data_IF_290620021527
#
_entry.id   IF_290620021527
#
_cell.length_a   1.000
_cell.length_b   1.000
_cell.length_c   1.000
_cell.angle_alpha   90.00
_cell.angle_beta   90.00
_cell.angle_gamma   90.00
#
_symmetry.space_group_name_H-M   'P 1'
#
loop_
_entity.id
_entity.type
_entity.pdbx_description
1 polymer ?
#
# COMPACT_ATOMS: atom_id res chain seq x y z
N UNK A 1 12.22 -18.15 -13.41
CA UNK A 1 11.55 -18.12 -12.47
C UNK A 1 10.65 -17.90 -12.52
N UNK A 2 9.54 -18.59 -12.04
CA UNK A 2 8.04 -18.69 -12.51
C UNK A 2 7.31 -17.84 -11.80
N UNK A 3 6.84 -16.66 -12.72
CA UNK A 3 5.78 -15.50 -12.23
C UNK A 3 4.54 -15.82 -12.48
N UNK A 4 4.29 -17.04 -13.12
CA UNK A 4 2.58 -17.28 -12.81
C UNK A 4 2.18 -17.71 -11.78
N UNK A 5 2.79 -17.86 -10.65
CA UNK A 5 2.92 -17.99 -9.01
C UNK A 5 2.82 -16.69 -8.47
N UNK A 6 2.80 -15.21 -8.75
CA UNK A 6 3.21 -14.26 -8.08
C UNK A 6 1.67 -13.35 -7.26
N UNK A 7 0.57 -14.13 -8.40
CA UNK A 7 -0.26 -13.35 -8.54
C UNK A 7 -1.86 -14.05 -8.68
N UNK A 8 -2.72 -14.10 -7.76
CA UNK A 8 -3.57 -14.74 -8.00
C UNK A 8 -5.11 -14.57 -7.98
N UNK A 9 -5.79 -15.24 -8.92
CA UNK A 9 -7.23 -15.01 -9.43
C UNK A 9 -8.23 -15.34 -8.37
N UNK A 10 -9.20 -14.51 -8.12
CA UNK A 10 -10.09 -15.29 -7.17
C UNK A 10 -11.53 -15.39 -7.57
N UNK A 11 -12.42 -16.45 -7.36
CA UNK A 11 -13.38 -16.62 -8.46
C UNK A 11 -14.63 -16.86 -7.16
N UNK A 12 -15.73 -17.18 -7.61
CA UNK A 12 -16.93 -17.34 -6.85
C UNK A 12 -17.29 -17.23 -5.59
N UNK A 13 -16.99 -18.03 -4.29
CA UNK A 13 -17.12 -17.27 -2.86
C UNK A 13 -15.99 -16.75 -2.87
N UNK A 14 -14.60 -16.91 -2.46
CA UNK A 14 -13.45 -15.81 -2.68
C UNK A 14 -13.86 -14.45 -3.35
N UNK A 15 -14.46 -13.96 -4.21
CA UNK A 15 -14.52 -12.94 -5.40
C UNK A 15 -15.56 -12.08 -4.06
N UNK A 16 -16.64 -12.81 -3.32
CA UNK A 16 -18.02 -12.62 -2.23
C UNK A 16 -17.04 -12.25 -1.40
N UNK A 17 -16.60 -12.93 -0.90
CA UNK A 17 -15.69 -12.46 0.64
C UNK A 17 -15.47 -11.28 0.87
N UNK A 18 -14.33 -11.21 -0.69
CA UNK A 18 -13.17 -9.95 -0.66
C UNK A 18 -13.97 -9.08 -0.96
N UNK A 19 -14.97 -8.41 -1.47
CA UNK A 19 -16.42 -7.73 -1.71
C UNK A 19 -17.02 -7.23 -0.20
N UNK A 20 -17.41 -8.05 0.63
CA UNK A 20 -17.58 -8.16 1.68
C UNK A 20 -17.12 -7.45 2.70
N UNK A 21 -15.44 -7.79 2.82
CA UNK A 21 -14.68 -7.16 3.49
C UNK A 21 -14.37 -6.12 3.38
N UNK A 22 -14.51 -5.12 1.94
CA UNK A 22 -14.26 -3.84 1.86
C UNK A 22 -15.64 -3.46 2.16
N UNK A 23 -16.56 -3.77 1.78
CA UNK A 23 -18.32 -2.88 2.64
C UNK A 23 -17.51 -2.99 4.07
N UNK A 24 -17.51 -3.92 4.63
CA UNK A 24 -17.32 -4.24 6.24
C UNK A 24 -16.47 -2.88 6.84
N UNK A 25 -15.35 -2.99 6.19
CA UNK A 25 -13.85 -2.05 6.28
C UNK A 25 -14.81 -0.35 5.85
N UNK A 26 -15.34 -0.40 5.09
CA UNK A 26 -16.67 1.40 4.77
C UNK A 26 -17.49 1.30 5.57
N UNK A 27 -18.15 0.43 5.83
CA UNK A 27 -18.88 0.55 7.15
C UNK A 27 -18.46 1.09 8.85
N UNK A 28 -17.09 0.53 9.14
CA UNK A 28 -16.73 1.07 9.90
C UNK A 28 -16.42 2.29 10.30
N UNK A 29 -16.61 3.58 8.91
CA UNK A 29 -16.23 4.92 8.52
C UNK A 29 -17.80 5.81 9.09
N UNK A 30 -19.14 5.24 9.32
CA UNK A 30 -20.07 5.91 9.28
C UNK A 30 -19.94 6.50 9.91
N UNK A 31 -19.28 6.99 10.88
CA UNK A 31 -19.21 8.28 11.92
C UNK A 31 -18.17 9.28 11.50
N UNK A 32 -17.26 9.25 9.81
CA UNK A 32 -16.68 9.90 9.38
C UNK A 32 -17.12 10.66 8.12
N UNK A 33 -16.69 11.85 7.85
CA UNK A 33 -17.17 11.87 6.51
C UNK A 33 -15.97 11.60 5.88
N UNK A 34 -15.92 10.62 4.51
CA UNK A 34 -15.02 10.27 4.12
C UNK A 34 -14.70 10.23 2.58
N UNK A 35 -14.11 10.48 1.73
CA UNK A 35 -14.33 10.88 0.25
C UNK A 35 -13.17 9.63 -0.40
N UNK A 36 -13.92 8.79 -1.05
CA UNK A 36 -13.84 7.68 -1.72
C UNK A 36 -13.28 8.32 -3.22
N UNK A 37 -11.70 7.89 -3.42
CA UNK A 37 -11.38 8.00 -4.82
C UNK A 37 -10.77 6.74 -5.27
N UNK A 38 -10.58 6.92 -6.70
CA UNK A 38 -10.33 5.88 -7.62
C UNK A 38 -8.75 6.38 -8.41
N UNK A 39 -7.69 5.65 -7.83
CA UNK A 39 -6.21 5.87 -8.45
C UNK A 39 -6.17 4.96 -9.40
N UNK A 40 -4.91 5.57 -10.10
CA UNK A 40 -4.61 4.73 -10.97
C UNK A 40 -3.48 3.44 -10.85
N UNK A 41 -3.59 2.37 -12.15
CA UNK A 41 -1.68 1.41 -10.90
C UNK A 41 -0.78 2.20 -11.75
N UNK A 42 -1.09 2.99 -12.10
CA UNK A 42 0.50 3.49 -12.83
C UNK A 42 0.70 4.78 -11.87
N UNK A 43 1.98 4.94 -11.42
CA UNK A 43 2.59 6.12 -10.82
C UNK A 43 3.69 6.69 -11.46
N UNK A 44 4.15 7.80 -11.79
CA UNK A 44 5.18 8.83 -12.00
C UNK A 44 6.52 8.55 -11.12
N UNK A 45 7.30 8.11 -11.85
CA UNK A 45 8.79 8.23 -10.71
C UNK A 45 9.02 9.26 -10.28
N UNK A 46 8.67 10.65 -10.39
CA UNK A 46 9.18 12.32 -9.75
C UNK A 46 8.11 11.83 -8.66
N UNK A 47 7.06 11.62 -8.87
CA UNK A 47 6.11 11.03 -7.11
C UNK A 47 6.95 10.44 -6.53
N UNK A 48 7.18 9.19 -6.90
CA UNK A 48 8.19 8.27 -6.05
C UNK A 48 8.97 8.88 -5.66
N UNK A 49 9.85 9.72 -6.29
CA UNK A 49 10.88 10.19 -5.89
C UNK A 49 11.08 11.26 -4.53
N UNK A 50 9.96 11.82 -4.91
CA UNK A 50 9.30 12.85 -4.04
C UNK A 50 8.76 12.09 -2.50
N UNK A 51 8.23 10.86 -2.42
CA UNK A 51 8.17 10.27 -1.43
C UNK A 51 9.46 9.34 -0.84
N UNK A 52 10.01 9.85 -1.45
CA UNK A 52 11.86 9.16 -0.97
C UNK A 52 11.71 7.69 -1.16
N UNK A 53 11.14 6.97 -2.34
CA UNK A 53 10.27 5.78 -2.50
C UNK A 53 11.74 4.59 -2.86
N UNK A 54 11.93 5.52 -3.89
CA UNK A 54 13.92 4.92 -4.55
C UNK A 54 15.12 4.80 -3.81
N UNK A 55 15.27 5.71 -2.34
CA UNK A 55 15.85 5.40 -1.69
C UNK A 55 15.20 4.52 -0.72
N UNK A 56 14.00 3.87 -0.31
CA UNK A 56 14.04 3.39 1.04
C UNK A 56 13.23 1.91 0.30
N UNK A 57 13.09 1.62 -0.59
CA UNK A 57 12.30 0.44 -1.64
C UNK A 57 12.85 0.34 -2.97
N UNK A 58 13.77 0.46 -3.19
CA UNK A 58 13.95 0.39 -4.76
C UNK A 58 14.52 -1.09 -5.29
N UNK A 59 13.95 -2.11 -4.16
CA UNK A 59 13.78 -3.21 -4.68
C UNK A 59 12.75 -3.93 -4.80
N UNK A 60 11.45 -2.95 -4.34
CA UNK A 60 10.14 -3.31 -4.37
C UNK A 60 9.44 -2.41 -5.47
N UNK A 61 10.20 -1.86 -6.37
CA UNK A 61 9.71 -0.78 -7.71
C UNK A 61 9.57 -1.87 -8.87
N UNK A 62 8.79 -2.33 -9.61
CA UNK A 62 8.45 -2.25 -10.94
C UNK A 62 8.32 -1.49 -11.73
N UNK A 63 9.25 -1.40 -12.89
CA UNK A 63 9.22 -0.13 -13.72
C UNK A 63 8.26 -0.58 -15.16
N UNK A 64 7.51 0.23 -15.64
CA UNK A 64 6.67 -0.47 -16.61
C UNK A 64 7.49 0.10 -18.07
N UNK A 65 7.93 -0.77 -19.28
CA UNK A 65 8.11 -0.89 -20.49
C UNK A 65 7.44 -1.20 -21.68
N UNK A 66 7.74 0.01 -22.60
CA UNK A 66 6.86 -0.53 -24.09
C UNK A 66 7.67 -1.21 -24.93
N UNK A 67 7.03 -2.43 -25.84
CA UNK A 67 7.56 -2.83 -27.01
C UNK A 67 8.06 -1.83 -27.81
N UNK A 68 9.22 -1.22 -28.38
CA UNK A 68 10.07 -0.61 -29.45
C UNK A 68 8.91 -0.58 -30.50
N UNK A 69 8.48 0.75 -31.22
CA UNK A 69 8.08 0.63 -32.54
C UNK A 69 8.45 0.27 -33.36
N UNK A 70 9.59 -0.23 -33.71
CA UNK A 70 10.45 -0.92 -34.67
C UNK A 70 10.59 -2.51 -34.42
N UNK A 71 10.01 -3.22 -33.60
CA UNK A 71 10.34 -4.49 -33.26
C UNK A 71 8.38 -4.99 -33.38
N UNK A 72 7.35 -3.71 -33.77
CA UNK A 72 6.24 -4.51 -33.53
C UNK A 72 5.95 -5.10 -34.81
N UNK A 73 6.36 -4.90 -36.14
CA UNK A 73 6.09 -6.21 -36.90
C UNK A 73 6.50 -7.54 -37.33
N UNK A 74 7.77 -7.21 -36.33
CA UNK A 74 8.21 -8.70 -36.45
C UNK A 74 7.11 -9.26 -35.27
N UNK A 75 7.33 -9.25 -34.51
CA UNK A 75 6.65 -9.78 -33.13
C UNK A 75 4.89 -10.12 -33.86
N UNK A 76 4.41 -9.10 -34.15
CA UNK A 76 3.02 -9.60 -34.68
C UNK A 76 2.98 -10.36 -36.00
N UNK A 77 4.60 -10.53 -36.82
CA UNK A 77 4.07 -11.95 -37.69
C UNK A 77 4.70 -13.15 -36.80
N UNK A 78 4.64 -13.08 -35.73
CA UNK A 78 5.63 -14.60 -34.83
C UNK A 78 7.20 -14.53 -35.44
N UNK A 79 7.47 -13.69 -36.10
CA UNK A 79 8.95 -13.79 -36.28
C UNK A 79 10.23 -13.66 -35.60
N UNK A 80 9.53 -12.68 -34.40
CA UNK A 80 10.55 -12.59 -33.04
C UNK A 80 9.96 -12.95 -31.76
N UNK A 81 11.06 -13.48 -31.01
CA UNK A 81 10.41 -13.61 -29.38
C UNK A 81 10.78 -12.20 -29.19
N UNK A 82 10.37 -12.15 -27.85
CA UNK A 82 10.47 -10.91 -27.12
C UNK A 82 11.77 -11.33 -26.13
N UNK A 83 12.19 -10.28 -26.24
CA UNK A 83 13.74 -10.47 -25.28
C UNK A 83 13.73 -8.52 -24.15
N UNK A 84 14.35 -8.22 -23.45
CA UNK A 84 14.71 -7.37 -22.51
C UNK A 84 15.27 -5.79 -23.46
N UNK A 85 15.70 -6.06 -24.78
CA UNK A 85 16.35 -5.13 -25.79
C UNK A 85 14.73 -4.53 -26.25
N UNK A 86 13.52 -5.16 -26.44
CA UNK A 86 12.93 -4.83 -27.16
C UNK A 86 11.87 -4.36 -26.60
N UNK A 87 11.98 -3.54 -25.21
CA UNK A 87 11.33 -2.49 -24.30
C UNK A 87 11.97 -1.14 -24.53
N UNK A 88 11.40 -0.54 -24.54
CA UNK A 88 11.46 1.21 -24.19
C UNK A 88 11.53 1.24 -23.13
N UNK A 89 12.51 1.69 -22.02
CA UNK A 89 12.70 1.89 -20.73
C UNK A 89 12.79 3.06 -20.04
N UNK A 90 13.06 3.85 -20.91
CA UNK A 90 13.03 5.12 -21.28
C UNK A 90 11.93 6.07 -20.18
N UNK A 91 10.79 5.56 -20.40
CA UNK A 91 9.68 5.90 -19.58
C UNK A 91 9.83 6.21 -18.03
N UNK A 92 9.15 7.02 -17.71
CA UNK A 92 9.33 7.22 -15.94
C UNK A 92 8.28 7.33 -15.12
N UNK A 93 7.79 5.93 -15.76
CA UNK A 93 6.42 4.81 -15.01
C UNK A 93 6.16 3.87 -14.15
N UNK A 94 6.00 3.79 -13.08
CA UNK A 94 6.19 2.54 -12.25
C UNK A 94 4.66 1.74 -12.41
N UNK A 95 4.84 0.77 -11.53
CA UNK A 95 3.53 0.05 -10.93
C UNK A 95 3.20 0.71 -9.80
N UNK A 96 2.42 0.99 -9.15
CA UNK A 96 1.66 1.62 -8.18
C UNK A 96 2.03 0.79 -6.95
N UNK A 97 3.09 1.07 -5.67
CA UNK A 97 3.72 0.28 -5.01
C UNK A 97 2.77 0.26 -3.71
N UNK A 98 2.17 1.53 -3.75
CA UNK A 98 0.97 1.87 -2.13
C UNK A 98 0.18 2.98 -2.86
N UNK A 99 -0.84 2.76 -2.08
CA UNK A 99 -2.39 3.49 -3.18
C UNK A 99 -2.40 4.83 -2.48
N UNK A 100 -1.43 5.41 -0.92
CA UNK A 100 -1.67 6.99 -0.47
C UNK A 100 -0.76 7.58 -1.49
N UNK A 101 0.04 7.60 -1.96
CA UNK A 101 1.04 8.31 -2.63
C UNK A 101 0.66 8.63 -4.02
N UNK A 102 -0.82 8.44 -4.43
CA UNK A 102 -1.51 8.96 -5.39
C UNK A 102 -2.20 9.90 -4.87
N UNK A 103 -2.41 10.37 -3.66
CA UNK A 103 -3.07 11.07 -3.28
C UNK A 103 -2.31 12.37 -2.65
N UNK A 104 -1.04 12.20 -2.17
CA UNK A 104 -0.23 13.98 -1.80
C UNK A 104 -0.16 14.41 -2.72
N UNK A 105 -0.46 14.44 -4.16
CA UNK A 105 0.00 15.62 -5.45
C UNK A 105 -0.98 15.97 -5.59
N UNK A 106 -2.44 15.47 -5.44
CA UNK A 106 -3.37 16.01 -5.14
C UNK A 106 -3.66 17.05 -4.36
N UNK A 107 -3.16 16.78 -3.43
CA UNK A 107 -3.44 17.69 -2.21
C UNK A 107 -2.79 18.87 -1.95
N UNK A 108 -1.57 18.44 -2.98
CA UNK A 108 -0.32 20.26 -3.09
C UNK A 108 -1.29 20.89 -4.18
N UNK A 109 -2.03 20.30 -4.62
CA UNK A 109 -2.92 21.23 -5.66
C UNK A 109 -4.11 21.77 -5.29
N UNK A 110 -4.40 21.15 -4.64
CA UNK A 110 -5.40 21.87 -4.06
C UNK A 110 -5.83 21.09 -2.19
N UNK A 111 -4.91 22.42 -1.60
CA UNK A 111 -5.02 22.27 -0.18
C UNK A 111 -6.44 21.64 0.41
N UNK A 112 -6.15 20.81 1.31
CA UNK A 112 -7.51 20.12 1.90
C UNK A 112 -7.23 20.15 4.03
N UNK A 113 -7.94 20.27 4.73
CA UNK A 113 -8.31 20.41 5.96
C UNK A 113 -9.20 19.06 6.81
N UNK A 114 -8.01 18.56 7.20
CA UNK A 114 -8.89 16.89 8.41
C UNK A 114 -9.82 17.05 7.52
N UNK A 115 -8.53 15.92 6.43
CA UNK A 115 -9.70 14.75 5.49
C UNK A 115 -9.75 13.43 5.57
N UNK A 116 -10.35 12.67 5.50
CA UNK A 116 -10.23 10.90 5.32
C UNK A 116 -10.62 10.83 4.00
N UNK A 117 -9.52 10.52 3.00
CA UNK A 117 -9.79 9.94 1.77
C UNK A 117 -9.33 7.77 1.85
N UNK A 118 -10.47 7.74 1.32
CA UNK A 118 -9.88 6.12 0.74
C UNK A 118 -9.95 5.61 -0.28
N UNK A 119 -9.43 4.35 -0.43
CA UNK A 119 -9.08 3.95 -2.02
C UNK A 119 -9.22 2.41 -1.90
N UNK A 120 -9.83 1.56 -2.44
CA UNK A 120 -9.74 0.48 -3.18
C UNK A 120 -9.01 0.08 -4.13
N UNK A 121 -7.59 -0.14 -3.95
CA UNK A 121 -6.26 -0.51 -5.25
C UNK A 121 -6.09 -1.67 -5.61
N UNK A 122 -5.03 -1.99 -6.49
CA UNK A 122 -4.71 -3.18 -6.88
C UNK A 122 -2.54 -2.19 -6.48
N UNK A 123 -1.75 -2.66 -5.67
CA UNK A 123 -0.66 -2.36 -5.64
C UNK A 123 0.39 -3.46 -5.91
N UNK A 124 1.72 -3.11 -5.89
CA UNK A 124 2.47 -4.14 -6.71
C UNK A 124 3.72 -3.87 -6.27
N UNK A 125 4.20 -4.89 -5.31
CA UNK A 125 5.53 -5.10 -4.92
C UNK A 125 6.74 -6.21 -4.99
N UNK A 126 7.53 -5.92 -5.84
CA UNK A 126 8.38 -7.44 -6.16
C UNK A 126 9.27 -7.78 -4.87
N UNK A 127 8.52 -8.43 -4.25
CA UNK A 127 9.22 -8.84 -2.68
C UNK A 127 10.53 -9.88 -2.88
N UNK A 128 11.52 -9.19 -3.82
CA UNK A 128 12.60 -10.23 -3.99
C UNK A 128 12.51 -11.46 -4.57
N UNK A 129 11.63 -11.84 -5.35
CA UNK A 129 11.40 -13.15 -5.40
C UNK A 129 10.29 -13.75 -4.91
N UNK A 130 10.09 -13.44 -3.60
CA UNK A 130 9.67 -14.76 -2.63
C UNK A 130 7.96 -14.24 -2.91
N UNK A 131 7.26 -15.27 -3.17
CA UNK A 131 5.79 -15.54 -2.88
C UNK A 131 5.41 -16.23 -2.08
N UNK A 132 4.04 -16.12 -1.49
CA UNK A 132 3.22 -17.30 -0.70
C UNK A 132 1.68 -16.51 -0.83
N UNK A 133 1.25 -17.34 -1.50
CA UNK A 133 -0.29 -16.94 -2.14
C UNK A 133 -1.20 -16.77 -1.15
N UNK A 134 -1.79 -15.48 -0.99
CA UNK A 134 -2.77 -14.78 -0.38
C UNK A 134 -2.23 -14.10 1.22
N UNK A 135 -0.23 -14.37 0.96
CA UNK A 135 0.41 -13.85 2.67
C UNK A 135 1.42 -12.85 1.60
N UNK A 136 2.02 -12.91 0.86
CA UNK A 136 3.13 -12.15 0.01
C UNK A 136 2.93 -12.66 -1.20
N UNK A 137 2.40 -12.09 -1.94
CA UNK A 137 2.16 -11.73 -3.29
C UNK A 137 2.35 -9.94 -3.78
N UNK A 138 2.99 -10.10 -5.47
CA UNK A 138 3.74 -8.98 -5.87
C UNK A 138 2.46 -8.16 -6.31
N UNK A 139 1.60 -8.84 -6.97
CA UNK A 139 -0.06 -8.01 -7.06
C UNK A 139 -1.13 -8.26 -6.18
N UNK A 140 -2.00 -7.17 -5.35
CA UNK A 140 -2.32 -6.99 -4.25
C UNK A 140 -3.34 -6.42 -3.99
N UNK A 141 -4.23 -6.25 -3.40
CA UNK A 141 -5.57 -5.70 -2.97
C UNK A 141 -5.09 -4.37 -1.68
N UNK A 142 -5.08 -3.81 -2.08
CA UNK A 142 -5.43 -3.09 -0.81
C UNK A 142 -6.72 -1.66 -0.62
N UNK A 143 -7.52 -2.33 0.56
CA UNK A 143 -8.57 -0.91 1.42
C UNK A 143 -7.30 -0.09 2.14
N UNK A 144 -6.91 1.49 1.57
CA UNK A 144 -6.43 2.33 1.99
C UNK A 144 -7.22 3.61 2.57
N UNK A 145 -7.09 3.53 3.67
CA UNK A 145 -7.98 4.49 4.65
C UNK A 145 -6.59 5.84 4.97
N UNK A 146 -6.57 7.11 4.55
CA UNK A 146 -5.54 8.63 4.34
C UNK A 146 -6.22 9.28 5.09
N UNK A 147 -5.59 9.59 6.32
CA UNK A 147 -6.17 10.86 7.49
C UNK A 147 -4.90 11.89 6.71
N UNK A 148 -5.51 13.03 6.42
CA UNK A 148 -4.89 14.32 6.32
C UNK A 148 -5.14 15.64 7.34
N UNK A 149 -4.80 16.65 8.39
CA UNK A 149 -5.18 16.93 8.95
C UNK A 149 -3.83 17.54 10.14
N UNK A 150 -4.79 18.00 11.00
CA UNK A 150 -3.91 18.49 12.46
C UNK A 150 -3.80 17.43 13.23
N UNK A 151 -2.70 17.15 13.94
CA UNK A 151 -2.23 15.97 14.93
C UNK A 151 -2.76 15.49 15.31
N UNK A 152 -4.05 15.80 16.25
CA UNK A 152 -5.15 15.51 17.12
C UNK A 152 -6.23 14.76 16.01
N UNK A 153 -6.57 15.45 14.79
CA UNK A 153 -7.40 14.61 14.23
C UNK A 153 -6.79 13.42 13.40
N UNK A 154 -5.68 13.52 12.84
CA UNK A 154 -5.17 12.11 12.37
C UNK A 154 -4.90 10.91 13.36
N UNK A 155 -4.46 11.42 14.67
CA UNK A 155 -4.02 10.49 15.77
C UNK A 155 -5.19 9.68 16.39
N UNK A 156 -6.79 10.60 16.72
CA UNK A 156 -7.49 9.84 16.91
C UNK A 156 -8.15 8.84 15.59
N UNK A 157 -8.24 9.40 14.34
CA UNK A 157 -8.64 8.80 13.26
C UNK A 157 -8.14 7.49 13.07
N UNK A 158 -6.79 7.37 13.48
CA UNK A 158 -5.92 6.03 13.29
C UNK A 158 -5.85 5.11 14.96
N UNK A 159 -6.80 5.88 15.93
CA UNK A 159 -6.87 5.25 17.00
C UNK A 159 -7.99 4.57 17.26
N UNK A 160 -8.67 5.21 16.74
CA UNK A 160 -10.34 4.68 16.21
C UNK A 160 -10.46 3.89 15.68
N UNK A 161 -9.79 3.58 14.07
CA UNK A 161 -9.84 2.88 13.32
C UNK A 161 -9.29 1.06 13.08
N UNK A 162 -8.30 1.37 14.36
CA UNK A 162 -7.37 0.61 14.56
C UNK A 162 -7.86 -0.30 15.60
N UNK A 163 -8.58 0.88 17.19
CA UNK A 163 -9.89 -0.36 17.53
C UNK A 163 -11.15 -1.05 16.87
N UNK A 164 -11.77 -0.28 15.74
CA UNK A 164 -12.43 -1.38 15.53
C UNK A 164 -11.95 -2.13 14.60
N UNK A 165 -11.14 -2.05 13.74
CA UNK A 165 -10.47 -3.24 13.05
C UNK A 165 -9.67 -4.40 14.06
N UNK A 166 -9.40 -4.72 14.90
CA UNK A 166 -8.79 -4.90 15.90
C UNK A 166 -10.04 -6.07 16.44
N UNK A 167 -11.24 -5.17 16.84
CA UNK A 167 -12.73 -5.84 17.44
C UNK A 167 -13.10 -6.73 15.76
N UNK A 168 -12.99 -6.18 15.20
CA UNK A 168 -13.53 -7.17 13.82
C UNK A 168 -12.68 -8.53 13.59
N UNK A 169 -11.40 -8.28 13.53
CA UNK A 169 -10.62 -9.36 13.47
C UNK A 169 -10.71 -10.42 14.68
N UNK A 170 -10.76 -10.06 15.92
CA UNK A 170 -10.81 -11.38 17.08
C UNK A 170 -12.44 -11.61 16.70
N UNK A 171 -13.58 -10.97 16.36
CA UNK A 171 -14.92 -11.88 15.72
C UNK A 171 -14.84 -12.92 14.46
N UNK A 172 -13.57 -12.89 14.01
CA UNK A 172 -13.00 -13.75 12.52
C UNK A 172 -11.97 -14.91 13.59
N UNK A 173 -11.49 -14.44 14.04
CA UNK A 173 -10.11 -15.37 14.56
C UNK A 173 -9.18 -15.19 15.83
N UNK A 174 -9.56 -15.90 16.79
CA UNK A 174 -9.20 -15.44 18.13
C UNK A 174 -7.44 -15.13 18.30
N UNK A 175 -6.75 -15.52 17.35
CA UNK A 175 -5.84 -15.26 17.85
C UNK A 175 -4.51 -14.04 17.08
N UNK A 176 -5.31 -12.89 17.60
CA UNK A 176 -4.64 -11.23 16.67
C UNK A 176 -4.32 -10.12 17.62
N UNK A 177 -3.51 -9.94 17.47
CA UNK A 177 -2.61 -8.60 18.28
C UNK A 177 -2.07 -7.23 17.00
N UNK A 178 -2.40 -6.72 18.04
CA UNK A 178 -1.66 -5.08 17.52
C UNK A 178 -0.04 -5.09 18.35
N UNK A 179 1.01 -5.29 17.07
CA UNK A 179 2.57 -5.32 17.15
C UNK A 179 2.80 -3.53 16.63
N UNK A 180 3.97 -3.40 17.38
CA UNK A 180 4.58 -2.13 16.77
C UNK A 180 5.77 -3.12 15.99
N UNK A 181 5.88 -1.75 14.99
CA UNK A 181 6.53 -2.80 13.51
C UNK A 181 6.98 -1.77 13.11
N UNK A 182 8.23 -1.92 12.09
CA UNK A 182 8.95 -0.85 11.08
C UNK A 182 8.84 -1.20 9.25
N UNK A 183 8.95 -0.34 8.81
CA UNK A 183 8.48 -0.75 7.16
C UNK A 183 10.32 -1.62 6.80
N UNK A 184 10.01 -2.50 5.64
CA UNK A 184 10.87 -3.21 5.30
C UNK A 184 12.13 -2.92 4.10
N UNK A 185 12.60 -1.19 5.14
CA UNK A 185 13.84 -0.65 4.50
C UNK A 185 14.45 -1.59 3.55
N UNK A 186 15.30 -0.81 2.13
CA UNK A 186 16.16 -1.61 1.35
C UNK A 186 17.78 -1.69 2.61
N UNK A 187 18.82 -2.68 2.94
CA UNK A 187 19.24 -2.45 3.84
C UNK A 187 20.84 -1.46 3.71
N UNK A 188 20.43 -0.26 4.31
CA UNK A 188 21.28 0.49 4.26
C UNK A 188 21.91 1.56 5.40
N UNK A 189 22.74 2.13 5.68
CA UNK A 189 22.72 2.38 6.82
C UNK A 189 21.87 3.68 7.64
N UNK A 190 21.79 4.54 6.23
CA UNK A 190 20.78 5.37 6.41
C UNK A 190 19.29 4.77 6.97
N UNK A 191 18.89 3.47 6.49
CA UNK A 191 17.78 3.45 6.51
C UNK A 191 17.50 2.28 7.61
N UNK A 192 18.77 2.02 8.32
CA UNK A 192 18.80 1.64 9.09
C UNK A 192 18.76 2.68 10.98
N UNK A 193 18.58 3.94 10.21
CA UNK A 193 18.39 4.83 10.74
C UNK A 193 16.88 5.46 10.84
N UNK A 194 16.12 5.19 9.85
CA UNK A 194 14.67 5.04 9.56
C UNK A 194 13.76 4.19 10.46
N UNK A 195 14.54 2.86 10.14
CA UNK A 195 13.99 2.03 11.07
C UNK A 195 14.00 2.37 12.49
N UNK A 196 15.33 2.64 13.56
CA UNK A 196 15.22 2.95 14.63
C UNK A 196 14.67 4.08 15.12
N UNK A 197 14.07 4.92 14.01
CA UNK A 197 13.28 6.23 14.19
C UNK A 197 11.94 5.75 14.31
N UNK A 198 11.27 4.98 13.55
CA UNK A 198 10.12 4.25 13.40
C UNK A 198 9.84 3.82 14.71
N UNK A 199 10.32 2.88 15.02
CA UNK A 199 10.58 1.83 16.51
C UNK A 199 10.30 2.94 17.54
N UNK A 200 11.04 3.57 17.76
CA UNK A 200 11.25 4.83 18.76
C UNK A 200 10.18 5.53 19.01
N UNK A 201 9.87 6.41 17.56
CA UNK A 201 8.47 7.04 17.70
C UNK A 201 7.38 6.24 17.63
N UNK A 202 7.06 4.98 17.80
CA UNK A 202 6.15 4.31 17.03
C UNK A 202 5.08 4.67 16.57
N UNK A 203 6.16 4.84 15.12
CA UNK A 203 5.08 5.14 13.77
C UNK A 203 4.21 4.63 13.24
N UNK A 204 4.44 3.09 13.07
CA UNK A 204 4.27 1.68 12.34
C UNK A 204 3.92 0.69 13.77
N UNK A 205 2.51 0.51 13.28
CA UNK A 205 2.07 -0.65 13.94
C UNK A 205 1.12 -1.78 12.92
N UNK A 206 1.05 -2.82 13.11
CA UNK A 206 0.22 -4.09 12.50
C UNK A 206 -0.57 -4.55 12.93
N UNK A 207 -1.51 -4.88 13.00
CA UNK A 207 -2.28 -6.13 13.13
C UNK A 207 -1.94 -7.11 12.59
N UNK A 208 -1.99 -8.31 13.49
CA UNK A 208 -1.50 -9.12 13.07
C UNK A 208 -1.59 -10.53 13.70
N UNK A 209 -2.45 -11.96 12.70
CA UNK A 209 -2.79 -12.62 12.98
C UNK A 209 -1.83 -14.09 13.37
N UNK A 210 -1.82 -14.67 14.12
CA UNK A 210 -0.82 -15.98 14.75
C UNK A 210 -1.56 -16.87 14.21
N UNK A 211 -1.11 -17.62 13.10
CA UNK A 211 -1.48 -18.60 12.33
C UNK A 211 -0.39 -19.91 12.57
N UNK A 212 -1.02 -20.36 13.43
CA UNK A 212 -0.10 -21.88 14.40
C UNK A 212 1.48 -20.80 14.37
N UNK A 213 2.26 -21.24 14.19
CA UNK A 213 3.75 -20.74 14.91
C UNK A 213 4.21 -19.57 13.59
N UNK A 214 3.31 -19.16 12.94
CA UNK A 214 3.45 -17.96 11.83
C UNK A 214 2.85 -16.88 12.38
N UNK A 215 3.06 -15.58 12.00
CA UNK A 215 2.90 -14.44 12.74
C UNK A 215 2.29 -13.77 10.59
N UNK A 216 0.92 -13.16 10.22
CA UNK A 216 0.76 -12.87 9.17
C UNK A 216 0.03 -11.45 9.24
N UNK A 217 0.68 -10.17 9.50
CA UNK A 217 0.46 -8.83 9.20
C UNK A 217 -1.02 -8.59 8.54
N UNK A 218 -1.98 -8.33 8.50
CA UNK A 218 -3.33 -8.14 7.65
C UNK A 218 -3.80 -6.83 7.66
N UNK A 219 -3.41 -5.60 8.14
CA UNK A 219 -3.47 -4.45 8.32
C UNK A 219 -2.32 -3.78 9.00
N UNK A 220 -1.63 -2.82 7.96
CA UNK A 220 -0.51 -1.80 8.77
C UNK A 220 -1.55 -0.33 8.91
N UNK A 221 -0.98 0.06 10.04
CA UNK A 221 -1.23 2.06 10.61
C UNK A 221 -0.30 2.51 10.76
N UNK A 222 -0.07 3.54 9.86
CA UNK A 222 1.13 4.46 10.33
C UNK A 222 1.14 5.76 10.36
N UNK A 223 1.76 6.47 10.85
CA UNK A 223 1.34 7.58 11.02
C UNK A 223 3.14 8.61 10.89
N UNK A 224 2.59 9.45 9.77
CA UNK A 224 3.60 9.58 8.74
C UNK A 224 4.24 11.33 9.47
N UNK A 225 3.78 11.60 10.34
CA UNK A 225 4.19 12.79 10.91
C UNK A 225 3.79 13.52 9.77
N UNK A 226 5.07 14.72 9.79
CA UNK A 226 5.14 15.96 9.00
C UNK A 226 5.84 15.60 7.30
N UNK A 227 6.37 14.25 7.30
CA UNK A 227 6.62 13.85 5.87
C UNK A 227 6.34 14.12 4.82
N UNK A 228 5.01 13.62 4.58
CA UNK A 228 4.18 14.37 3.31
C UNK A 228 3.98 15.60 3.33
N UNK A 229 3.66 16.39 4.37
CA UNK A 229 3.28 17.85 4.32
C UNK A 229 4.40 18.66 3.66
N UNK A 230 5.53 18.72 4.26
CA UNK A 230 6.76 19.10 4.08
C UNK A 230 6.82 18.81 2.59
N UNK A 231 7.19 17.09 2.46
CA UNK A 231 7.24 17.00 0.83
C UNK A 231 6.70 17.88 -0.35
N UNK A 232 5.19 17.91 -0.27
CA UNK A 232 4.30 18.31 -0.76
C UNK A 232 4.01 19.80 -0.57
N UNK A 233 4.49 20.27 0.19
CA UNK A 233 4.16 21.45 0.55
C UNK A 233 2.58 22.21 1.00
N UNK A 234 2.13 20.47 1.75
CA UNK A 234 0.99 21.30 2.25
C UNK A 234 -0.07 22.47 3.02
N UNK A 235 1.37 22.56 3.91
CA UNK A 235 1.22 23.76 5.14
C UNK A 235 1.89 24.68 4.56
N UNK A 236 0.86 25.82 4.28
CA UNK A 236 1.41 27.25 4.40
C UNK A 236 1.25 27.80 5.31
N UNK A 237 1.53 27.01 6.89
CA UNK A 237 1.13 27.37 8.12
C UNK A 237 0.44 26.90 9.14
N UNK A 238 0.24 25.54 8.73
CA UNK A 238 -1.16 24.81 9.92
C UNK A 238 -0.04 23.69 9.97
N UNK A 239 -0.02 22.97 10.78
CA UNK A 239 0.69 22.22 11.35
C UNK A 239 -0.17 20.31 11.01
N UNK A 240 0.57 20.39 9.33
CA UNK A 240 -0.89 19.35 8.70
C UNK A 240 0.14 17.66 9.27
N UNK A 241 -0.41 16.84 8.95
CA UNK A 241 0.48 15.54 9.52
C UNK A 241 -0.55 15.06 9.00
N UNK A 242 0.12 13.49 8.30
CA UNK A 242 -0.70 12.61 7.81
C UNK A 242 -0.42 11.42 8.52
N UNK A 243 -1.44 10.18 7.99
CA UNK A 243 -1.34 8.97 8.55
C UNK A 243 -2.56 7.99 7.60
N UNK A 244 -1.55 6.84 7.32
CA UNK A 244 -2.58 6.08 6.75
C UNK A 244 -2.74 4.61 7.42
N UNK A 245 -3.86 3.70 7.38
CA UNK A 245 -4.46 2.45 7.27
C UNK A 245 -4.50 1.95 6.10
N UNK A 246 -3.49 0.66 5.99
CA UNK A 246 -3.44 -0.66 4.49
C UNK A 246 -4.05 -1.94 5.36
N UNK A 247 -5.09 -2.08 4.74
CA UNK A 247 -5.96 -3.29 5.00
C UNK A 247 -5.56 -4.21 3.80
N UNK A 248 -4.89 -5.23 3.61
CA UNK A 248 -4.57 -6.16 2.54
C UNK A 248 -5.79 -7.56 2.69
N UNK A 249 -6.32 -7.11 1.32
CA UNK A 249 -7.68 -7.83 1.15
C UNK A 249 -7.19 -9.35 1.17
N UNK A 250 -6.16 -9.95 0.38
CA UNK A 250 -5.50 -11.35 0.34
C UNK A 250 -5.69 -11.83 1.79
N UNK A 251 -4.86 -11.21 2.60
CA UNK A 251 -4.18 -11.40 4.01
C UNK A 251 -5.62 -11.48 4.97
N UNK A 252 -6.33 -10.74 5.04
CA UNK A 252 -7.70 -10.59 5.24
C UNK A 252 -8.85 -12.20 5.31
N UNK A 253 -8.69 -12.41 3.40
CA UNK A 253 -9.21 -13.15 2.98
C UNK A 253 -8.65 -14.95 4.03
N UNK A 254 -7.30 -15.22 3.96
CA UNK A 254 -7.06 -15.95 3.87
C UNK A 254 -7.00 -16.12 5.72
N UNK A 255 -7.87 -14.99 6.49
CA UNK A 255 -7.70 -15.40 7.70
C UNK A 255 -9.61 -16.45 7.80
N UNK A 256 -10.31 -15.82 6.83
CA UNK A 256 -11.40 -16.37 7.00
C UNK A 256 -11.23 -17.80 6.21
N UNK A 257 -10.16 -18.43 5.95
CA UNK A 257 -10.11 -19.98 4.91
C UNK A 257 -8.97 -20.59 6.33
N UNK A 258 -9.12 -20.32 7.79
CA UNK A 258 -8.63 -20.37 8.82
C UNK A 258 -9.40 -21.55 9.80
#
# INVERSE_FOLDING_TARGET
>A
MDIGSSYTSFQCKKSKSIKKLDIDFLQMLEDYKVNEWVIPSLIDGNILKKCGYFSSFPNQLTKVGFIKRNCLQNISNNQHDLHCNDFDNTTNTYLTPAACLHIYPEVEQNPIKNEIITTLARVYRYEDGYFKSMERQWDFTVREFVAIGNIKYVKTFLADLELKLLNYALNIFDNVLILESNDFFYPTKQNKLKERYQLNNNLKRELVACIGNEKLAITSFNYHEFHFSKEFNFDNNENIVTGCIGCGLERWLRLLEV
#
